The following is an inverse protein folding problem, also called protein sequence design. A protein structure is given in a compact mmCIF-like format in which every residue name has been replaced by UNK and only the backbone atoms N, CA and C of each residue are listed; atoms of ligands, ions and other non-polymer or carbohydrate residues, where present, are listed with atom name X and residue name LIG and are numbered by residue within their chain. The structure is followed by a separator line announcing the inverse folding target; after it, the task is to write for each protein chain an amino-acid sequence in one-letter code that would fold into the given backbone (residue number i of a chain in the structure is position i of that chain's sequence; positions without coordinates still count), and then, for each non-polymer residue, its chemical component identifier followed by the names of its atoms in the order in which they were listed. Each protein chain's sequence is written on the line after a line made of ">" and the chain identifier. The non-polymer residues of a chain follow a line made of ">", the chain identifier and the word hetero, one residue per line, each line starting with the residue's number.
data_IF_083712492364
#
_entry.id   IF_083712492364
#
_cell.length_a   1.000
_cell.length_b   1.000
_cell.length_c   1.000
_cell.angle_alpha   90.00
_cell.angle_beta   90.00
_cell.angle_gamma   90.00
#
_symmetry.space_group_name_H-M   'P 1'
#
loop_
_entity.id
_entity.type
_entity.pdbx_description
1 polymer ?
#
# COMPACT_ATOMS: atom_id res chain seq x y z
N UNK A 1 -4.37 8.07 7.90
CA UNK A 1 -3.72 6.96 7.62
C UNK A 1 -2.53 7.04 8.56
N UNK A 2 -2.37 5.57 8.96
CA UNK A 2 -1.26 5.63 9.66
C UNK A 2 -0.46 4.24 9.01
N UNK A 3 0.88 4.05 9.12
CA UNK A 3 1.87 3.18 9.13
C UNK A 3 1.20 1.46 8.86
N UNK A 4 0.79 1.03 9.83
CA UNK A 4 -0.03 0.11 9.99
C UNK A 4 -1.37 -0.08 9.05
N UNK A 5 -2.12 0.89 8.82
CA UNK A 5 -3.36 0.63 7.94
C UNK A 5 -2.47 0.58 6.51
N UNK A 6 -2.17 0.96 6.00
CA UNK A 6 -0.84 0.16 4.81
C UNK A 6 -0.45 -0.88 4.89
N UNK A 7 0.04 -1.24 5.77
CA UNK A 7 0.71 -2.35 5.61
C UNK A 7 -0.62 -3.40 5.91
N UNK A 8 -1.50 -3.47 6.64
CA UNK A 8 -2.90 -4.42 6.41
C UNK A 8 -3.56 -4.09 5.12
N UNK A 9 -3.50 -2.89 4.42
CA UNK A 9 -4.05 -2.84 2.94
C UNK A 9 -3.27 -3.60 2.43
N UNK A 10 -1.94 -3.52 2.07
CA UNK A 10 -0.53 -4.11 1.40
C UNK A 10 -0.74 -5.66 1.26
N UNK A 11 -0.85 -6.38 2.78
CA UNK A 11 -0.96 -7.44 2.86
C UNK A 11 -2.26 -8.25 2.02
N UNK A 12 -3.27 -7.78 2.26
CA UNK A 12 -4.55 -7.78 1.46
C UNK A 12 -4.10 -8.03 0.21
N UNK A 13 -3.87 -7.27 -0.25
CA UNK A 13 -3.66 -7.44 -1.58
C UNK A 13 -2.66 -7.94 -2.12
N UNK A 14 -1.65 -8.56 -1.24
CA UNK A 14 -0.45 -9.27 -2.24
C UNK A 14 -0.90 -10.91 -1.58
N UNK A 15 -1.82 -11.30 -0.82
CA UNK A 15 -2.60 -12.04 -0.48
C UNK A 15 -3.82 -12.41 -1.74
N UNK A 16 -4.85 -11.27 -2.30
CA UNK A 16 -5.58 -11.49 -3.77
C UNK A 16 -4.62 -12.05 -5.15
N UNK A 17 -3.89 -10.87 -5.10
CA UNK A 17 -3.25 -10.46 -6.30
C UNK A 17 -2.09 -11.65 -7.01
N UNK A 18 -1.24 -11.73 -5.24
CA UNK A 18 -0.28 -12.60 -5.94
C UNK A 18 1.12 -11.12 -5.68
N UNK A 19 2.22 -11.21 -5.27
CA UNK A 19 3.24 -10.67 -5.11
C UNK A 19 3.33 -9.49 -6.61
N UNK A 20 3.60 -10.29 -7.74
CA UNK A 20 3.94 -10.49 -9.08
C UNK A 20 2.71 -9.32 -9.64
N UNK A 21 1.25 -9.22 -9.46
CA UNK A 21 0.43 -8.65 -10.20
C UNK A 21 0.07 -7.07 -8.93
N UNK A 22 -0.11 -7.56 -7.82
CA UNK A 22 0.40 -6.43 -6.64
C UNK A 22 1.13 -5.37 -7.18
N UNK A 23 0.78 -4.28 -7.12
CA UNK A 23 1.47 -2.09 -7.18
C UNK A 23 1.07 -1.67 -6.20
N UNK A 24 2.38 -0.76 -6.23
CA UNK A 24 2.54 0.31 -5.37
C UNK A 24 0.93 1.41 -5.64
N UNK A 25 0.18 1.25 -6.55
CA UNK A 25 -0.79 2.06 -7.29
C UNK A 25 -2.10 1.18 -6.21
N UNK A 26 -1.88 -0.36 -6.64
CA UNK A 26 -3.12 -1.08 -6.02
C UNK A 26 -3.28 -0.84 -4.05
N UNK A 27 -2.40 -0.20 -3.88
CA UNK A 27 -2.17 -0.14 -2.40
C UNK A 27 -2.48 1.23 -1.80
N UNK A 28 -2.05 1.92 -2.63
CA UNK A 28 -2.44 3.50 -2.74
C UNK A 28 -4.05 3.72 -3.14
N UNK A 29 -4.62 3.09 -4.19
CA UNK A 29 -6.08 3.21 -4.42
C UNK A 29 -6.82 2.45 -3.75
N UNK A 30 -6.65 1.78 -2.93
CA UNK A 30 -7.08 0.49 -1.44
C UNK A 30 -7.00 1.44 -0.34
N UNK A 31 -5.87 2.74 0.29
CA UNK A 31 -6.11 3.84 1.18
C UNK A 31 -6.22 4.95 0.58
N UNK A 32 -6.43 5.13 -0.36
CA UNK A 32 -7.16 6.10 -1.01
C UNK A 32 -6.27 7.25 -0.85
N UNK A 33 -4.90 7.16 -1.00
CA UNK A 33 -3.84 7.79 -1.38
C UNK A 33 -3.28 8.30 -2.65
N UNK A 34 -2.90 9.15 -2.45
CA UNK A 34 -2.08 9.45 -3.88
C UNK A 34 -0.48 8.50 -3.57
N UNK A 35 0.59 8.14 -4.73
CA UNK A 35 1.17 6.98 -4.59
C UNK A 35 2.53 7.83 -4.27
N UNK A 36 2.79 9.26 -4.47
CA UNK A 36 3.48 9.93 -3.54
C UNK A 36 3.36 10.03 -2.52
N UNK A 37 2.35 10.27 -1.42
CA UNK A 37 2.27 10.12 -0.50
C UNK A 37 2.07 9.02 -0.14
N UNK A 38 1.91 7.86 -0.42
CA UNK A 38 2.06 6.46 0.27
C UNK A 38 3.67 6.37 0.28
N UNK A 39 4.65 6.56 -0.99
CA UNK A 39 6.21 6.79 -0.75
C UNK A 39 6.60 7.26 0.36
N UNK A 40 5.61 8.34 0.68
CA UNK A 40 6.49 9.20 2.01
C UNK A 40 6.36 8.75 2.89
N UNK A 41 5.32 8.00 3.60
CA UNK A 41 4.60 6.72 4.70
C UNK A 41 5.23 5.77 4.61
N UNK A 42 6.01 5.27 3.94
CA UNK A 42 6.60 3.88 3.96
C UNK A 42 8.19 4.46 3.85
N UNK A 43 8.47 5.66 3.47
CA UNK A 43 10.25 5.69 3.88
C UNK A 43 10.46 6.63 4.88
N UNK A 44 9.46 6.86 5.64
CA UNK A 44 9.61 7.68 6.94
C UNK A 44 9.99 6.63 8.07
N UNK A 45 11.19 6.87 8.56
CA UNK A 45 11.86 5.91 9.20
C UNK A 45 11.13 5.11 10.79
#
# INVERSE_FOLDING_TARGET
>A
MNRDDILEAAAKIFTQKGFHAASMQDIAEAVQLQKASLYYHVNSK
#
